data_IF_159416885451
#
_entry.id   IF_159416885451
#
_cell.length_a   1.000
_cell.length_b   1.000
_cell.length_c   1.000
_cell.angle_alpha   90.00
_cell.angle_beta   90.00
_cell.angle_gamma   90.00
#
_symmetry.space_group_name_H-M   'P 1'
#
loop_
_entity.id
_entity.type
_entity.pdbx_description
1 polymer ?
#
# COMPACT_ATOMS: atom_id res chain seq x y z
N UNK A 1 1.11 -21.66 27.24
CA UNK A 1 0.61 -22.67 26.00
C UNK A 1 0.90 -21.04 24.62
N UNK A 2 1.61 -22.17 23.88
CA UNK A 2 1.71 -21.12 22.86
C UNK A 2 0.48 -21.11 22.03
N UNK A 3 0.16 -19.54 21.00
CA UNK A 3 -1.27 -19.34 20.39
C UNK A 3 -0.84 -20.63 19.74
N UNK A 4 -2.31 -21.04 19.09
CA UNK A 4 -2.33 -22.27 18.03
C UNK A 4 -1.90 -21.20 16.35
N UNK A 5 -1.33 -21.54 15.28
CA UNK A 5 -1.50 -21.13 14.10
C UNK A 5 -2.58 -20.41 13.87
N UNK A 6 -2.39 -18.67 13.50
CA UNK A 6 -3.59 -18.15 13.03
C UNK A 6 -3.79 -18.01 11.34
N UNK A 7 -4.43 -18.25 10.35
CA UNK A 7 -4.48 -18.01 9.18
C UNK A 7 -5.56 -16.76 9.31
N UNK A 8 -6.02 -16.27 9.89
CA UNK A 8 -7.57 -15.49 9.82
C UNK A 8 -6.99 -14.02 8.62
N UNK A 9 -5.64 -13.76 8.71
CA UNK A 9 -5.34 -12.58 7.65
C UNK A 9 -6.00 -12.84 6.23
N UNK A 10 -5.90 -13.84 5.57
CA UNK A 10 -6.24 -14.56 4.39
C UNK A 10 -8.23 -15.21 4.32
N UNK A 11 -8.29 -14.62 5.23
CA UNK A 11 -9.95 -14.94 5.11
C UNK A 11 -11.00 -13.92 4.32
N UNK A 12 -10.26 -12.70 4.35
CA UNK A 12 -11.02 -11.57 3.29
C UNK A 12 -10.43 -11.18 1.93
N UNK A 13 -10.34 -12.76 1.04
CA UNK A 13 -9.57 -12.38 0.08
C UNK A 13 -11.42 -12.13 -1.30
N UNK A 14 -11.07 -11.30 -1.88
CA UNK A 14 -12.45 -10.85 -2.99
C UNK A 14 -11.24 -11.26 -4.71
N UNK A 15 -11.67 -12.31 -4.97
CA UNK A 15 -10.93 -12.10 -6.45
C UNK A 15 -12.63 -11.85 -7.50
N UNK A 16 -11.98 -11.16 -8.38
CA UNK A 16 -12.97 -10.42 -9.43
C UNK A 16 -13.54 -11.62 -10.66
N UNK A 17 -12.45 -12.60 -10.76
CA UNK A 17 -12.56 -13.64 -11.56
C UNK A 17 -13.04 -14.93 -10.68
N UNK A 18 -13.11 -15.09 -10.28
CA UNK A 18 -13.68 -16.39 -9.20
C UNK A 18 -15.19 -17.21 -10.06
N UNK A 19 -14.52 -18.10 -10.83
CA UNK A 19 -15.51 -19.03 -11.73
C UNK A 19 -16.64 -20.10 -10.70
N UNK A 20 -16.38 -20.11 -9.33
CA UNK A 20 -17.32 -20.82 -8.44
C UNK A 20 -18.76 -19.98 -7.89
N UNK A 21 -18.26 -18.85 -7.91
CA UNK A 21 -19.34 -17.65 -7.66
C UNK A 21 -20.31 -17.27 -9.33
N UNK A 22 -20.57 -18.24 -10.09
CA UNK A 22 -21.15 -17.56 -11.30
C UNK A 22 -22.09 -18.73 -11.46
N UNK A 23 -24.01 -17.98 -11.52
CA UNK A 23 -25.40 -18.74 -11.75
C UNK A 23 -25.51 -19.01 -13.16
N UNK A 24 -25.60 -20.91 -13.07
CA UNK A 24 -25.63 -21.38 -14.61
C UNK A 24 -26.27 -20.54 -15.62
N UNK A 25 -26.69 -19.70 -15.32
CA UNK A 25 -27.70 -18.67 -16.26
C UNK A 25 -27.30 -17.59 -16.52
N UNK A 26 -25.89 -16.65 -15.96
CA UNK A 26 -25.35 -15.38 -16.18
C UNK A 26 -24.00 -16.24 -16.80
N UNK A 27 -23.83 -15.06 -17.70
CA UNK A 27 -22.58 -14.99 -18.94
C UNK A 27 -21.20 -14.67 -17.82
N UNK A 28 -20.56 -15.50 -18.05
CA UNK A 28 -19.04 -15.52 -17.09
C UNK A 28 -18.65 -13.88 -17.35
N UNK A 29 -18.11 -13.89 -18.47
CA UNK A 29 -17.21 -12.68 -19.27
C UNK A 29 -17.39 -11.50 -18.36
N UNK A 30 -19.07 -10.93 -18.43
CA UNK A 30 -20.00 -9.94 -18.58
C UNK A 30 -19.63 -9.45 -16.57
N UNK A 31 -20.01 -11.00 -16.23
CA UNK A 31 -20.29 -10.49 -14.52
C UNK A 31 -18.84 -10.56 -14.36
N UNK A 32 -17.74 -10.54 -14.19
CA UNK A 32 -16.15 -10.85 -13.92
C UNK A 32 -15.87 -9.29 -14.37
N UNK A 33 -16.27 -8.83 -15.61
CA UNK A 33 -15.98 -7.15 -15.61
C UNK A 33 -17.15 -6.64 -15.08
N UNK A 34 -18.27 -6.77 -14.38
CA UNK A 34 -18.71 -5.53 -13.90
C UNK A 34 -18.75 -6.20 -11.96
N UNK A 35 -18.19 -6.89 -11.82
CA UNK A 35 -17.59 -7.19 -10.48
C UNK A 35 -16.56 -6.66 -10.34
N UNK A 36 -15.46 -6.73 -11.03
CA UNK A 36 -14.06 -5.97 -11.44
C UNK A 36 -14.29 -4.11 -11.62
N UNK A 37 -15.30 -3.75 -12.21
CA UNK A 37 -16.02 -2.30 -12.02
C UNK A 37 -16.61 -1.97 -10.28
N UNK A 38 -17.15 -2.52 -10.41
CA UNK A 38 -17.68 -2.64 -9.00
C UNK A 38 -16.80 -2.60 -7.69
N UNK A 39 -15.64 -3.04 -7.88
CA UNK A 39 -14.65 -3.14 -6.96
C UNK A 39 -13.77 -1.80 -7.40
N UNK A 40 -13.41 -1.33 -8.40
CA UNK A 40 -12.74 -0.37 -8.36
C UNK A 40 -13.44 0.81 -8.16
N UNK A 41 -14.91 0.99 -8.36
CA UNK A 41 -15.39 2.05 -7.88
C UNK A 41 -15.85 1.78 -6.91
N UNK A 42 -16.15 0.86 -5.56
CA UNK A 42 -15.92 1.21 -3.91
C UNK A 42 -14.34 1.44 -3.62
N UNK A 43 -13.62 1.02 -4.15
CA UNK A 43 -12.00 1.44 -3.49
C UNK A 43 -11.81 3.23 -3.81
N UNK A 44 -12.23 3.73 -5.82
CA UNK A 44 -12.64 4.96 -5.69
C UNK A 44 -13.18 5.40 -4.29
N UNK A 45 -14.75 5.43 -4.47
CA UNK A 45 -15.45 6.28 -3.48
C UNK A 45 -14.86 5.88 -2.18
N UNK A 46 -14.50 4.80 -1.45
CA UNK A 46 -13.62 4.86 -0.24
C UNK A 46 -12.11 5.60 -0.25
N UNK A 47 -11.56 5.47 -1.18
CA UNK A 47 -9.90 6.65 -1.27
C UNK A 47 -10.48 7.75 -1.10
N UNK A 48 -11.28 8.53 -1.74
CA UNK A 48 -12.02 10.00 -1.84
C UNK A 48 -12.68 10.14 -0.65
N UNK A 49 -13.28 9.30 0.12
CA UNK A 49 -13.74 9.15 1.57
C UNK A 49 -12.85 9.27 2.58
N UNK A 50 -12.03 8.73 2.66
CA UNK A 50 -10.29 8.61 3.13
C UNK A 50 -9.49 9.79 3.54
N UNK A 51 -9.47 10.21 2.09
CA UNK A 51 -9.40 11.58 1.46
C UNK A 51 -9.81 12.77 2.51
N UNK A 52 -10.98 13.00 2.40
CA UNK A 52 -11.83 14.19 2.76
C UNK A 52 -11.74 13.77 4.14
N UNK A 53 -11.95 12.83 4.49
CA UNK A 53 -11.65 12.69 6.68
C UNK A 53 -10.11 13.10 6.91
N UNK A 54 -9.23 12.79 6.14
CA UNK A 54 -7.74 12.99 5.98
C UNK A 54 -7.99 14.80 6.43
N UNK A 55 -8.37 15.54 5.25
CA UNK A 55 -8.10 16.57 5.27
C UNK A 55 -9.15 17.61 6.25
N UNK A 56 -10.15 16.93 6.72
CA UNK A 56 -11.35 17.41 8.05
C UNK A 56 -10.20 17.40 9.49
N UNK A 57 -9.67 16.02 9.08
CA UNK A 57 -8.70 15.72 10.53
C UNK A 57 -7.64 17.21 10.58
N UNK A 58 -6.79 17.03 9.13
CA UNK A 58 -5.99 17.98 9.26
C UNK A 58 -6.22 19.73 9.83
N UNK A 59 -7.55 19.71 9.13
CA UNK A 59 -7.72 21.16 9.84
C UNK A 59 -8.54 21.41 10.99
N UNK A 60 -9.07 20.24 11.60
CA UNK A 60 -8.99 20.40 12.89
C UNK A 60 -7.94 20.08 14.00
N UNK A 61 -6.71 19.79 13.47
CA UNK A 61 -5.23 19.65 14.31
C UNK A 61 -4.85 21.13 13.87
N UNK A 62 -5.01 21.93 12.68
CA UNK A 62 -4.92 23.17 12.86
C UNK A 62 -5.08 24.19 13.77
N UNK A 63 -6.45 24.05 13.49
CA UNK A 63 -7.85 24.18 14.94
C UNK A 63 -7.42 24.30 16.43
N UNK A 64 -6.94 23.27 16.51
CA UNK A 64 -6.66 22.33 18.34
C UNK A 64 -5.39 23.79 18.71
N UNK A 65 -4.14 23.56 17.03
CA UNK A 65 -2.98 23.87 17.49
C UNK A 65 -3.32 25.30 17.95
N UNK A 66 -4.35 26.24 17.27
CA UNK A 66 -4.30 28.03 17.59
C UNK A 66 -5.19 28.16 18.79
N UNK A 67 -5.96 27.01 19.09
CA UNK A 67 -6.77 27.24 20.21
C UNK A 67 -5.74 26.77 21.92
N UNK A 68 -5.23 25.73 21.68
CA UNK A 68 -3.79 25.58 22.69
C UNK A 68 -3.00 26.97 22.62
N UNK A 69 -2.56 27.48 21.37
CA UNK A 69 -1.67 28.37 21.37
C UNK A 69 -2.39 30.00 22.62
N UNK A 70 -3.74 30.17 22.21
CA UNK A 70 -4.55 30.93 22.58
C UNK A 70 -4.86 30.79 24.86
N UNK A 71 -4.79 29.39 25.12
CA UNK A 71 -4.98 29.24 25.84
C UNK A 71 -3.60 29.43 26.86
N UNK A 72 -2.39 28.93 25.58
CA UNK A 72 -1.14 29.27 26.78
C UNK A 72 -1.12 30.51 27.19
N UNK A 73 -1.62 31.75 26.14
CA UNK A 73 -1.67 33.39 25.80
C UNK A 73 -2.37 33.45 27.37
N UNK A 74 -3.68 33.43 27.47
CA UNK A 74 -4.56 33.54 28.77
C UNK A 74 -3.70 32.86 30.30
N UNK A 75 -3.65 31.44 29.88
CA UNK A 75 -2.55 31.41 31.40
C UNK A 75 -1.40 32.19 31.52
N UNK A 76 -0.62 32.70 30.94
CA UNK A 76 0.59 33.18 31.00
C UNK A 76 -0.09 34.86 31.41
N UNK A 77 -0.86 35.38 30.83
CA UNK A 77 -1.91 36.70 30.98
C UNK A 77 -2.05 36.40 32.85
N UNK A 78 -2.57 35.47 32.96
CA UNK A 78 -2.96 35.25 34.56
C UNK A 78 -1.95 35.02 35.53
N UNK A 79 -0.82 34.39 35.13
CA UNK A 79 0.26 34.44 35.96
C UNK A 79 1.18 35.43 35.89
N UNK A 80 1.14 36.73 34.98
CA UNK A 80 2.34 37.77 35.04
C UNK A 80 1.45 38.87 35.78
N UNK A 81 -0.49 38.92 35.69
CA UNK A 81 -1.02 39.66 36.80
C UNK A 81 -1.47 38.77 38.34
N UNK A 82 -0.63 39.30 39.13
CA UNK A 82 -0.51 38.68 40.54
C UNK A 82 -1.35 39.31 41.50
N UNK A 83 -2.13 40.65 41.22
CA UNK A 83 -3.25 41.23 42.20
C UNK A 83 -4.58 40.75 41.93
N UNK A 84 -5.23 40.68 43.18
CA UNK A 84 -6.28 39.86 43.50
C UNK A 84 -7.60 40.36 42.94
N UNK A 85 -7.78 40.83 41.82
CA UNK A 85 -9.34 40.84 40.82
C UNK A 85 -9.05 39.81 39.53
N UNK A 86 -8.92 38.58 40.35
CA UNK A 86 -9.19 37.66 38.38
C UNK A 86 -10.36 37.68 37.88
N UNK A 87 -10.74 38.72 36.60
CA UNK A 87 -11.65 38.71 36.17
C UNK A 87 -12.57 37.58 36.06
N UNK A 88 -13.69 37.28 36.91
CA UNK A 88 -14.82 36.03 36.28
C UNK A 88 -14.52 35.58 34.96
N UNK A 89 -14.71 36.29 33.49
CA UNK A 89 -14.36 36.51 32.40
C UNK A 89 -13.57 35.61 31.57
N UNK A 90 -11.96 35.59 32.74
CA UNK A 90 -10.99 35.51 32.01
C UNK A 90 -10.95 33.61 32.40
N UNK A 91 -11.79 33.16 33.49
CA UNK A 91 -11.94 31.64 33.83
C UNK A 91 -12.96 31.14 32.34
N UNK A 92 -13.75 31.74 32.14
CA UNK A 92 -14.64 31.35 31.30
C UNK A 92 -14.36 30.66 30.42
N UNK A 93 -13.40 31.86 29.50
CA UNK A 93 -12.81 32.10 28.47
C UNK A 93 -11.85 30.61 28.46
N UNK A 94 -11.13 30.19 29.44
CA UNK A 94 -10.19 29.48 29.68
C UNK A 94 -11.15 27.98 29.70
N UNK A 95 -12.00 27.81 30.03
CA UNK A 95 -12.65 26.83 30.37
C UNK A 95 -13.76 26.04 29.04
N UNK A 96 -14.20 27.43 28.21
CA UNK A 96 -14.70 26.89 27.02
C UNK A 96 -13.52 26.74 25.65
N UNK A 97 -12.05 27.03 26.10
CA UNK A 97 -11.15 26.78 25.20
C UNK A 97 -10.80 25.53 25.20
N UNK A 98 -10.66 24.66 26.36
CA UNK A 98 -10.79 23.13 26.82
C UNK A 98 -11.92 22.91 26.23
N UNK A 99 -12.92 22.81 26.82
CA UNK A 99 -14.06 22.26 25.90
C UNK A 99 -14.15 22.04 24.27
N UNK A 100 -13.83 23.21 23.32
CA UNK A 100 -13.58 23.23 22.38
C UNK A 100 -12.64 22.50 21.79
N UNK A 101 -11.31 22.24 22.47
CA UNK A 101 -10.32 21.27 22.07
C UNK A 101 -10.81 19.99 22.28
N UNK A 102 -11.44 19.43 23.60
CA UNK A 102 -11.73 18.42 24.10
C UNK A 102 -12.65 17.29 22.39
N UNK A 103 -13.62 18.30 22.28
CA UNK A 103 -14.44 18.14 21.56
C UNK A 103 -13.84 17.98 20.27
N UNK A 104 -12.98 18.77 19.14
CA UNK A 104 -12.60 18.67 18.00
C UNK A 104 -11.25 16.90 18.54
N UNK A 105 -10.61 16.74 19.59
CA UNK A 105 -10.26 15.47 19.44
C UNK A 105 -10.82 14.57 19.83
N UNK A 106 -12.16 14.49 20.37
CA UNK A 106 -13.31 13.62 20.22
C UNK A 106 -13.63 13.12 18.99
N UNK A 107 -13.78 14.28 18.19
CA UNK A 107 -14.17 14.02 16.65
C UNK A 107 -13.52 13.65 15.55
N UNK A 108 -11.53 14.01 15.93
CA UNK A 108 -11.03 13.81 15.15
C UNK A 108 -10.64 11.83 15.86
N UNK A 109 -11.02 11.79 16.82
CA UNK A 109 -10.75 10.10 17.17
C UNK A 109 -11.91 9.05 16.77
N UNK A 110 -12.90 9.54 16.54
CA UNK A 110 -14.46 9.43 15.76
C UNK A 110 -14.11 9.34 14.27
N UNK A 111 -13.07 10.18 13.93
CA UNK A 111 -12.65 9.70 12.22
C UNK A 111 -11.84 9.05 12.15
N UNK A 112 -10.41 8.92 13.32
CA UNK A 112 -9.71 8.38 13.10
C UNK A 112 -10.25 6.66 12.90
N UNK A 113 -11.41 6.18 14.02
CA UNK A 113 -11.79 4.58 14.68
C UNK A 113 -12.64 4.80 12.93
N UNK A 114 -12.91 5.51 12.51
CA UNK A 114 -13.43 5.04 10.76
C UNK A 114 -12.30 4.97 9.51
N UNK A 115 -11.52 5.26 10.21
CA UNK A 115 -10.42 4.78 9.11
C UNK A 115 -9.93 3.56 9.58
N UNK A 116 -9.70 3.47 10.65
CA UNK A 116 -9.23 2.19 11.11
C UNK A 116 -10.24 1.01 10.69
N UNK A 117 -11.54 1.12 11.02
CA UNK A 117 -12.84 0.08 10.44
C UNK A 117 -12.40 -0.04 8.90
N UNK A 118 -12.01 1.10 8.33
CA UNK A 118 -11.59 0.84 6.44
C UNK A 118 -11.06 -0.21 6.34
N UNK A 119 -9.83 0.01 6.88
CA UNK A 119 -8.84 -1.02 6.75
C UNK A 119 -8.61 -2.57 7.11
N UNK A 120 -9.58 -2.51 8.45
CA UNK A 120 -9.85 -4.21 8.68
C UNK A 120 -10.87 -4.14 7.70
N UNK A 121 -11.57 -3.70 7.63
CA UNK A 121 -12.88 -4.75 6.76
C UNK A 121 -12.22 -4.42 5.13
N UNK A 122 -10.90 -3.80 4.90
CA UNK A 122 -10.63 -4.12 3.40
C UNK A 122 -10.30 -5.56 3.18
N UNK A 123 -10.59 -5.89 1.83
CA UNK A 123 -11.35 -7.28 1.08
C UNK A 123 -9.48 -6.95 0.23
N UNK A 124 -8.98 -8.11 0.54
CA UNK A 124 -7.56 -8.42 -0.20
C UNK A 124 -7.64 -8.91 -1.65
N UNK A 125 -7.15 -8.25 -2.46
CA UNK A 125 -7.30 -8.66 -3.67
C UNK A 125 -5.82 -8.07 -4.38
N UNK A 126 -5.69 -8.53 -5.97
CA UNK A 126 -4.42 -8.69 -6.58
C UNK A 126 -3.44 -7.42 -6.51
N UNK A 127 -3.83 -6.32 -6.03
CA UNK A 127 -3.85 -4.74 -6.14
C UNK A 127 -3.08 -4.30 -4.82
N UNK A 128 -3.58 -5.24 -3.78
CA UNK A 128 -3.16 -5.04 -2.44
C UNK A 128 -2.68 -5.81 -1.88
N UNK A 129 -2.42 -7.17 -2.21
CA UNK A 129 -1.79 -8.12 -1.69
C UNK A 129 -0.69 -8.13 -2.06
N UNK A 130 0.19 -8.05 -2.76
CA UNK A 130 1.40 -8.39 -3.47
C UNK A 130 1.95 -6.78 -4.40
N UNK A 131 3.28 -6.60 -4.53
CA UNK A 131 3.77 -5.67 -5.53
C UNK A 131 4.65 -6.20 -6.22
N UNK A 132 5.00 -6.18 -7.34
CA UNK A 132 5.84 -6.64 -8.50
C UNK A 132 7.45 -6.19 -8.04
N UNK A 133 8.69 -7.04 -7.36
CA UNK A 133 9.98 -7.05 -6.96
C UNK A 133 10.45 -6.67 -7.88
N UNK A 134 10.64 -7.93 -8.88
CA UNK A 134 11.35 -8.49 -9.78
C UNK A 134 10.66 -8.83 -10.80
N UNK A 135 10.53 -8.49 -11.98
CA UNK A 135 10.20 -8.48 -13.53
C UNK A 135 11.62 -8.91 -14.45
N UNK A 136 11.57 -10.46 -14.43
CA UNK A 136 12.95 -10.73 -15.79
C UNK A 136 12.56 -11.44 -16.91
N UNK A 137 12.37 -10.92 -18.19
CA UNK A 137 12.11 -11.78 -18.80
C UNK A 137 13.02 -12.31 -19.87
N UNK A 138 12.87 -13.47 -19.87
CA UNK A 138 14.62 -14.16 -20.95
C UNK A 138 13.72 -14.40 -22.16
N UNK A 139 13.96 -14.43 -23.18
CA UNK A 139 13.08 -14.96 -24.90
C UNK A 139 14.91 -15.58 -25.23
N UNK A 140 14.51 -16.99 -25.78
CA UNK A 140 15.38 -17.69 -26.27
C UNK A 140 15.14 -17.35 -27.61
N UNK A 141 15.88 -16.86 -28.17
CA UNK A 141 15.59 -16.58 -29.95
C UNK A 141 16.42 -17.05 -30.54
N UNK A 142 17.38 -18.36 -30.04
CA UNK A 142 18.48 -18.82 -31.00
C UNK A 142 17.74 -20.10 -30.23
N UNK A 143 16.40 -20.73 -29.93
CA UNK A 143 16.07 -21.77 -29.49
C UNK A 143 15.67 -22.78 -30.76
N UNK A 144 15.82 -22.26 -32.06
CA UNK A 144 15.50 -22.47 -33.22
C UNK A 144 16.34 -22.71 -34.22
N UNK A 145 17.66 -22.23 -33.66
CA UNK A 145 18.74 -22.63 -34.43
C UNK A 145 19.16 -23.69 -34.13
N UNK A 146 19.34 -25.03 -34.78
CA UNK A 146 20.12 -25.95 -34.60
C UNK A 146 21.68 -25.74 -34.98
N UNK A 147 22.35 -26.23 -33.84
CA UNK A 147 23.56 -25.92 -34.32
C UNK A 147 24.07 -27.67 -34.43
N UNK A 148 23.20 -28.24 -35.22
CA UNK A 148 23.33 -29.80 -35.87
C UNK A 148 23.59 -29.93 -37.14
N UNK A 149 24.30 -30.75 -37.34
CA UNK A 149 24.23 -31.15 -38.88
C UNK A 149 23.55 -32.35 -38.99
N UNK A 150 23.14 -32.58 -40.64
CA UNK A 150 22.09 -33.63 -40.68
C UNK A 150 21.90 -34.65 -39.76
N UNK A 151 23.34 -34.97 -39.59
CA UNK A 151 23.71 -36.35 -38.63
C UNK A 151 23.38 -36.45 -37.19
N UNK A 152 23.05 -35.35 -36.85
CA UNK A 152 23.01 -35.28 -35.35
C UNK A 152 24.58 -34.82 -34.65
N UNK A 153 25.14 -34.35 -35.16
CA UNK A 153 26.31 -33.71 -34.13
C UNK A 153 26.50 -32.25 -34.16
N UNK A 154 26.81 -31.74 -32.81
CA UNK A 154 26.82 -30.41 -32.80
C UNK A 154 28.09 -29.71 -34.13
N UNK A 155 27.22 -28.72 -34.15
CA UNK A 155 28.40 -27.55 -35.54
C UNK A 155 29.37 -26.80 -34.62
N UNK A 156 30.69 -27.08 -34.89
CA UNK A 156 31.54 -25.87 -34.19
C UNK A 156 30.56 -24.90 -34.49
N UNK A 157 30.68 -23.94 -33.41
CA UNK A 157 30.77 -22.18 -33.50
C UNK A 157 32.17 -21.78 -33.54
N UNK A 158 33.25 -22.52 -33.40
CA UNK A 158 34.86 -22.26 -33.98
C UNK A 158 35.16 -22.18 -34.99
N UNK A 159 35.87 -21.50 -35.64
CA UNK A 159 36.11 -21.53 -37.03
C UNK A 159 37.35 -22.63 -36.69
N UNK A 160 37.74 -23.29 -38.08
CA UNK A 160 38.51 -24.50 -37.50
C UNK A 160 39.76 -24.21 -37.95
N UNK A 161 40.44 -22.37 -38.14
CA UNK A 161 41.16 -21.69 -38.01
C UNK A 161 41.66 -21.86 -36.04
N UNK A 162 41.09 -21.35 -35.54
CA UNK A 162 41.24 -21.36 -34.30
C UNK A 162 41.40 -22.33 -33.57
N UNK A 163 40.72 -23.75 -33.97
CA UNK A 163 41.05 -25.34 -33.25
C UNK A 163 42.27 -25.74 -33.70
N UNK A 164 42.53 -25.17 -34.89
CA UNK A 164 43.94 -25.49 -35.35
C UNK A 164 45.06 -24.86 -34.57
N UNK A 165 45.03 -23.55 -34.53
CA UNK A 165 46.11 -22.47 -33.57
C UNK A 165 46.16 -23.86 -32.28
N UNK A 166 44.78 -23.71 -31.41
CA UNK A 166 44.80 -24.22 -29.94
C UNK A 166 45.89 -25.80 -30.22
N UNK A 167 45.13 -26.32 -31.69
CA UNK A 167 46.11 -27.48 -31.24
C UNK A 167 47.21 -27.34 -31.76
N UNK A 168 47.94 -26.46 -32.42
CA UNK A 168 49.32 -26.68 -32.35
C UNK A 168 49.93 -26.17 -31.24
N UNK A 169 49.37 -24.94 -30.59
CA UNK A 169 49.48 -24.63 -29.29
C UNK A 169 50.10 -25.74 -27.72
N UNK A 170 48.51 -26.53 -28.37
CA UNK A 170 49.27 -27.89 -27.47
C UNK A 170 49.76 -29.10 -27.56
N UNK A 171 50.21 -29.14 -28.68
CA UNK A 171 51.06 -29.87 -29.45
C UNK A 171 52.78 -29.58 -29.12
N UNK A 172 52.59 -28.76 -28.86
CA UNK A 172 54.11 -27.61 -28.63
C UNK A 172 54.80 -27.65 -27.24
N UNK A 173 54.24 -28.02 -26.29
CA UNK A 173 54.24 -28.66 -24.75
C UNK A 173 54.31 -29.74 -24.65
N UNK A 174 54.51 -30.86 -25.30
CA UNK A 174 55.11 -32.04 -25.06
C UNK A 174 56.26 -32.36 -26.37
N UNK A 175 57.77 -31.42 -25.76
CA UNK A 175 58.77 -31.96 -25.71
C UNK A 175 59.72 -31.18 -24.86
#
# INVERSE_FOLDING_TARGET
>A
MSKPFDYSKWDKIELSDDEEDVHPNIDKESWFRMKHRSRVEREDHEAKDRERINDEMSKATQRIKILQRDLQKIEKRKAEDSDDDSDDDDIDDSEAIKIEIQELELANKRRQAKLDEYEKNKKLNVDNMFQVKEERTVINASAGKSNYTPSGFAESTVTGEEVRKEMEAKGKTQD
#
